data_IF_226187392284
#
_entry.id   IF_226187392284
#
_cell.length_a   1.000
_cell.length_b   1.000
_cell.length_c   1.000
_cell.angle_alpha   90.00
_cell.angle_beta   90.00
_cell.angle_gamma   90.00
#
_symmetry.space_group_name_H-M   'P 1'
#
loop_
_entity.id
_entity.type
_entity.pdbx_description
1 polymer ?
#
# COMPACT_ATOMS: atom_id res chain seq x y z
N UNK A 1 -10.58 -8.57 25.98
CA UNK A 1 -12.13 -8.02 25.50
C UNK A 1 -11.71 -7.86 23.67
N UNK A 2 -12.54 -8.78 23.42
CA UNK A 2 -12.54 -9.11 21.79
C UNK A 2 -13.27 -7.82 20.82
N UNK A 3 -12.79 -7.05 20.55
CA UNK A 3 -13.27 -6.08 19.25
C UNK A 3 -13.54 -6.88 18.34
N UNK A 4 -14.77 -7.13 17.79
CA UNK A 4 -15.18 -7.44 16.35
C UNK A 4 -14.42 -6.19 16.03
N UNK A 5 -13.61 -5.70 14.84
CA UNK A 5 -12.72 -4.75 14.77
C UNK A 5 -14.05 -3.83 13.84
N UNK A 6 -13.97 -2.73 14.67
CA UNK A 6 -14.57 -1.95 13.40
C UNK A 6 -13.78 -1.52 12.03
N UNK A 7 -14.30 -0.94 11.26
CA UNK A 7 -13.87 -0.76 9.52
C UNK A 7 -12.81 -0.06 9.53
N UNK A 8 -11.60 -0.50 9.78
CA UNK A 8 -10.01 -0.03 9.70
C UNK A 8 -9.70 1.15 9.10
N UNK A 9 -10.49 1.42 7.88
CA UNK A 9 -10.40 2.54 6.72
C UNK A 9 -10.99 4.15 7.46
N UNK A 10 -12.91 3.28 8.32
CA UNK A 10 -13.47 4.86 8.55
C UNK A 10 -13.67 4.53 10.12
N UNK A 11 -13.52 3.69 10.72
CA UNK A 11 -13.02 3.85 12.49
C UNK A 11 -15.00 3.62 12.63
N UNK A 12 -15.73 3.73 12.27
CA UNK A 12 -17.12 4.56 12.03
C UNK A 12 -18.26 3.39 12.13
N UNK A 13 -17.92 1.95 11.24
CA UNK A 13 -19.15 1.34 11.14
C UNK A 13 -18.48 0.03 11.81
N UNK A 14 -18.94 -0.86 11.50
CA UNK A 14 -18.67 -2.48 11.86
C UNK A 14 -17.82 -3.07 10.54
N UNK A 15 -16.61 -3.59 11.03
CA UNK A 15 -16.82 -4.15 9.92
C UNK A 15 -17.38 -5.91 9.68
N UNK A 16 -17.44 -5.91 8.24
CA UNK A 16 -17.99 -7.52 7.97
C UNK A 16 -17.68 -8.08 6.62
N UNK A 17 -16.79 -7.37 5.98
CA UNK A 17 -15.63 -8.12 4.82
C UNK A 17 -14.77 -8.23 5.72
N UNK A 18 -13.49 -8.88 4.66
CA UNK A 18 -11.90 -9.06 5.00
C UNK A 18 -11.67 -9.05 3.53
N UNK A 19 -10.73 -7.87 3.75
CA UNK A 19 -9.52 -8.20 2.03
C UNK A 19 -8.84 -8.94 1.81
N UNK A 20 -9.09 -9.58 0.95
CA UNK A 20 -8.16 -11.05 0.65
C UNK A 20 -6.71 -10.56 0.73
N UNK A 21 -6.36 -9.39 0.12
CA UNK A 21 -5.32 -8.85 -0.40
C UNK A 21 -4.65 -8.56 0.69
N UNK A 22 -4.80 -7.60 1.82
CA UNK A 22 -3.95 -7.55 3.03
C UNK A 22 -4.84 -7.85 4.44
N UNK A 23 -5.80 -8.52 4.27
CA UNK A 23 -6.20 -8.86 5.63
C UNK A 23 -7.12 -7.60 6.49
N UNK A 24 -6.82 -6.90 5.75
CA UNK A 24 -8.22 -5.69 6.53
C UNK A 24 -9.50 -5.98 6.86
N UNK A 25 -9.85 -5.62 8.21
CA UNK A 25 -11.40 -5.53 8.09
C UNK A 25 -12.18 -4.66 7.47
N UNK A 26 -12.97 -4.65 6.58
CA UNK A 26 -13.61 -3.79 6.21
C UNK A 26 -15.14 -3.40 6.30
N UNK A 27 -16.26 -2.24 6.63
CA UNK A 27 -17.73 -1.97 6.39
C UNK A 27 -17.91 -2.98 4.61
N UNK A 28 -19.30 -2.43 4.42
CA UNK A 28 -19.40 -2.63 2.77
C UNK A 28 -19.16 -1.46 2.12
N UNK A 29 -19.14 -0.28 2.70
CA UNK A 29 -18.90 0.89 1.90
C UNK A 29 -17.87 1.03 1.23
N UNK A 30 -16.00 0.48 2.05
CA UNK A 30 -15.25 0.04 1.60
C UNK A 30 -14.43 -0.90 1.32
N UNK A 31 -15.66 -1.98 0.97
CA UNK A 31 -15.01 -3.21 0.34
C UNK A 31 -16.07 -3.24 -1.19
N UNK A 32 -14.65 -3.53 -2.02
CA UNK A 32 -15.34 -3.62 -3.41
C UNK A 32 -15.09 -5.48 -4.01
N UNK A 33 -16.95 -5.47 -3.39
CA UNK A 33 -17.47 -6.85 -3.92
C UNK A 33 -16.64 -7.50 -4.85
N UNK A 34 -16.99 -7.27 -6.21
CA UNK A 34 -16.73 -7.38 -7.33
C UNK A 34 -15.11 -7.83 -7.25
N UNK A 35 -13.99 -7.27 -6.91
CA UNK A 35 -12.65 -7.16 -6.49
C UNK A 35 -12.06 -8.55 -5.26
N UNK A 36 -12.84 -8.32 -4.51
CA UNK A 36 -13.08 -8.93 -3.35
C UNK A 36 -12.07 -8.31 -2.33
N UNK A 37 -11.74 -6.82 -2.98
CA UNK A 37 -10.77 -6.19 -1.76
C UNK A 37 -11.15 -4.98 -1.02
N UNK A 38 -10.54 -4.42 0.07
CA UNK A 38 -11.18 -3.07 0.21
C UNK A 38 -10.28 -2.36 -0.85
N UNK A 39 -11.29 -0.62 -0.30
CA UNK A 39 -11.00 0.20 -1.68
C UNK A 39 -9.44 0.77 -2.07
N UNK A 40 -8.85 0.21 -1.02
CA UNK A 40 -7.10 0.81 -0.91
C UNK A 40 -6.60 -0.18 -2.00
N UNK A 41 -6.81 -1.26 -1.95
CA UNK A 41 -6.70 -2.73 -2.75
C UNK A 41 -6.71 -2.47 -3.84
N UNK A 42 -8.44 -2.09 -4.16
CA UNK A 42 -9.08 -1.90 -5.62
C UNK A 42 -8.02 -0.83 -6.36
N UNK A 43 -8.26 0.48 -5.16
CA UNK A 43 -7.52 1.77 -6.17
C UNK A 43 -6.26 1.05 -6.51
N UNK A 44 -5.43 0.59 -6.01
CA UNK A 44 -3.64 -0.05 -6.81
C UNK A 44 -4.69 -1.08 -7.60
N UNK A 45 -5.40 -1.59 -7.46
CA UNK A 45 -5.24 -2.76 -9.03
C UNK A 45 -5.77 -2.14 -10.26
N UNK A 46 -6.37 -1.79 -9.94
CA UNK A 46 -7.47 -0.28 -10.79
C UNK A 46 -6.29 0.60 -11.68
N UNK A 47 -5.55 1.29 -10.60
CA UNK A 47 -4.27 1.78 -11.04
C UNK A 47 -3.24 1.13 -11.84
N UNK A 48 -3.32 -0.16 -12.48
CA UNK A 48 -2.37 -0.94 -13.32
C UNK A 48 -2.23 -0.48 -14.21
N UNK A 49 -2.41 0.79 -14.66
CA UNK A 49 -1.75 1.35 -16.11
C UNK A 49 -0.35 1.33 -15.38
N UNK A 50 1.02 0.82 -16.08
CA UNK A 50 2.28 0.50 -16.13
C UNK A 50 2.72 2.14 -16.63
N UNK A 51 2.55 3.11 -16.14
CA UNK A 51 2.91 4.66 -16.36
C UNK A 51 3.54 5.47 -15.54
N UNK A 52 4.02 4.71 -14.12
CA UNK A 52 4.92 5.54 -13.28
C UNK A 52 6.16 4.58 -12.67
N UNK A 53 7.19 4.05 -13.27
CA UNK A 53 8.27 4.27 -13.06
C UNK A 53 8.83 5.60 -13.60
N UNK A 54 8.39 6.44 -12.90
CA UNK A 54 9.62 7.52 -12.82
C UNK A 54 11.08 6.99 -12.42
N UNK A 55 11.67 6.55 -12.87
CA UNK A 55 13.75 5.78 -12.98
C UNK A 55 13.53 7.43 -13.63
N UNK A 56 13.57 8.55 -13.27
CA UNK A 56 14.19 9.80 -13.83
C UNK A 56 15.67 9.07 -12.90
N UNK A 57 16.90 8.83 -13.48
CA UNK A 57 18.09 8.85 -12.40
C UNK A 57 17.99 10.05 -12.41
N UNK A 58 18.28 10.63 -11.07
CA UNK A 58 18.82 12.38 -10.82
C UNK A 58 20.01 12.70 -11.40
N UNK A 59 20.12 13.58 -12.44
CA UNK A 59 20.86 13.82 -12.89
C UNK A 59 22.66 14.27 -12.67
N UNK A 60 22.31 14.42 -11.00
CA UNK A 60 22.83 14.90 -10.00
C UNK A 60 23.83 14.00 -9.16
N UNK A 61 22.84 12.58 -9.58
CA UNK A 61 23.77 11.26 -8.54
C UNK A 61 24.87 11.43 -9.42
N UNK A 62 25.99 11.68 -8.43
CA UNK A 62 27.52 11.11 -8.60
C UNK A 62 27.60 9.20 -8.27
N UNK A 63 27.92 8.83 -9.53
CA UNK A 63 28.11 7.39 -9.23
C UNK A 63 28.97 6.88 -8.56
N UNK A 64 30.52 7.73 -7.85
CA UNK A 64 31.32 8.28 -7.12
C UNK A 64 31.47 8.11 -5.73
N UNK A 65 29.82 8.64 -5.23
CA UNK A 65 29.86 9.02 -3.98
C UNK A 65 29.74 7.77 -2.70
N UNK A 66 29.72 6.61 -3.78
CA UNK A 66 30.39 5.29 -2.88
C UNK A 66 31.87 4.73 -2.86
N UNK A 67 32.69 5.45 -3.26
CA UNK A 67 33.87 5.23 -3.45
C UNK A 67 34.53 6.19 -2.11
N UNK A 68 34.28 6.33 -1.07
CA UNK A 68 34.88 6.73 0.20
C UNK A 68 34.35 6.70 1.48
N UNK A 69 34.19 5.50 2.42
CA UNK A 69 36.05 5.57 3.28
C UNK A 69 35.94 4.37 3.63
N UNK A 70 37.12 3.44 2.93
CA UNK A 70 37.99 2.03 3.69
C UNK A 70 39.01 2.86 3.76
N UNK A 71 38.63 3.31 5.55
CA UNK A 71 40.21 3.57 5.99
C UNK A 71 40.00 2.26 7.73
N UNK A 72 40.89 1.33 7.03
CA UNK A 72 41.35 0.50 8.01
C UNK A 72 42.08 1.23 8.88
N UNK A 73 41.93 2.06 10.17
CA UNK A 73 43.45 1.67 10.72
C UNK A 73 42.71 1.47 12.40
#
# INVERSE_FOLDING_TARGET
>A
MSVSGLCQICESRPAEEQCRNCGTFTCEQHYESDLGLCAECAAQADSGDPGQGDGRPDPDRDPNDDAGDTYQF
#
